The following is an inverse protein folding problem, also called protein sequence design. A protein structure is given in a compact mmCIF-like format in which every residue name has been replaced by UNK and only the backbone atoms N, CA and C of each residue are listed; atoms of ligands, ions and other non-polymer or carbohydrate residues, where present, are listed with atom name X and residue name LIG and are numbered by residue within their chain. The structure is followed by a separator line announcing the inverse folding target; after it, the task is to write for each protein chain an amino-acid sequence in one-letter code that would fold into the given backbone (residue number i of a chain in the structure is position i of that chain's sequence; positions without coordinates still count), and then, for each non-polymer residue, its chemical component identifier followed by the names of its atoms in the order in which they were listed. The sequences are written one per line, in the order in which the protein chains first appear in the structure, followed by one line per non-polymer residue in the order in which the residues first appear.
data_IF_744260749527
#
_entry.id   IF_744260749527
#
_cell.length_a   1.000
_cell.length_b   1.000
_cell.length_c   1.000
_cell.angle_alpha   90.00
_cell.angle_beta   90.00
_cell.angle_gamma   90.00
#
_symmetry.space_group_name_H-M   'P 1'
#
loop_
_entity.id
_entity.type
_entity.pdbx_description
1 polymer ?
#
# COMPACT_ATOMS: atom_id res chain seq x y z
N UNK A 1 -1.05 -4.93 19.66
CA UNK A 1 -1.60 -6.34 18.87
C UNK A 1 -1.20 -6.60 17.63
N UNK A 2 -1.48 -5.30 17.05
CA UNK A 2 -0.90 -5.49 15.29
C UNK A 2 1.05 -5.27 14.92
N UNK A 3 1.08 -4.56 16.21
CA UNK A 3 3.34 -4.86 16.13
C UNK A 3 3.86 -6.24 16.28
N UNK A 4 2.85 -7.47 17.19
CA UNK A 4 3.42 -8.77 16.91
C UNK A 4 3.71 -8.98 15.19
N UNK A 5 2.66 -8.34 14.72
CA UNK A 5 3.26 -8.91 13.09
C UNK A 5 4.13 -8.30 12.30
N UNK A 6 4.55 -7.21 12.83
CA UNK A 6 5.17 -6.38 12.12
C UNK A 6 5.01 -4.25 12.33
N UNK A 7 6.12 -3.49 12.12
CA UNK A 7 5.94 -2.44 12.47
C UNK A 7 4.56 -1.89 11.87
N UNK A 8 4.02 -0.50 12.40
CA UNK A 8 2.70 0.22 12.26
C UNK A 8 3.30 1.63 11.84
N UNK A 9 2.83 1.83 10.41
CA UNK A 9 3.66 3.17 10.06
C UNK A 9 2.21 4.05 10.14
N UNK A 10 1.51 4.08 10.18
CA UNK A 10 0.26 4.94 9.97
C UNK A 10 -1.16 3.77 10.46
N UNK A 11 -2.17 5.17 11.26
CA UNK A 11 -3.26 4.53 11.55
C UNK A 11 -4.40 5.64 11.61
N UNK A 12 -5.54 5.87 10.36
CA UNK A 12 -6.64 6.60 10.28
C UNK A 12 -7.79 6.04 10.66
N UNK A 13 -8.26 6.97 11.83
CA UNK A 13 -10.16 6.76 12.04
C UNK A 13 -10.84 7.43 11.15
N UNK A 14 -11.61 6.68 11.21
CA UNK A 14 -13.11 6.80 9.96
C UNK A 14 -14.05 6.63 10.88
N UNK A 15 -14.25 7.79 12.35
CA UNK A 15 -15.09 7.53 13.75
C UNK A 15 -16.81 7.52 12.77
N UNK A 16 -17.08 8.12 11.67
CA UNK A 16 -18.79 8.15 11.81
C UNK A 16 -19.11 7.11 10.90
N UNK A 17 -17.90 5.85 10.82
CA UNK A 17 -17.98 4.32 10.48
C UNK A 17 -17.72 3.06 11.18
N UNK A 18 -17.11 3.91 12.31
CA UNK A 18 -16.20 2.92 13.28
C UNK A 18 -14.66 1.82 12.97
N UNK A 19 -14.51 2.47 11.44
CA UNK A 19 -13.57 1.52 10.94
C UNK A 19 -11.83 2.66 11.06
N UNK A 20 -11.04 1.79 10.59
CA UNK A 20 -9.94 2.27 10.77
C UNK A 20 -8.82 1.93 10.03
N UNK A 21 -8.31 2.84 9.45
CA UNK A 21 -7.37 1.91 7.66
C UNK A 21 -5.88 2.02 8.50
N UNK A 22 -4.74 1.07 8.39
CA UNK A 22 -4.09 0.57 9.05
C UNK A 22 -2.90 0.79 8.02
N UNK A 23 -1.43 1.13 8.00
CA UNK A 23 -0.07 1.06 7.03
C UNK A 23 0.38 0.03 8.01
N UNK A 24 1.14 -0.89 7.47
CA UNK A 24 2.04 -1.96 8.07
C UNK A 24 2.99 -1.08 7.19
N UNK A 25 4.28 -1.25 7.60
CA UNK A 25 6.01 -1.06 7.05
C UNK A 25 5.90 -2.04 5.89
N UNK A 26 5.68 -2.82 6.05
CA UNK A 26 6.01 -4.23 5.05
C UNK A 26 4.76 -4.67 4.47
N UNK A 27 4.52 -5.48 2.96
CA UNK A 27 3.72 -6.14 2.43
C UNK A 27 2.99 -7.47 3.14
N UNK A 28 4.37 -7.82 3.83
CA UNK A 28 4.45 -9.54 4.73
C UNK A 28 3.76 -8.73 5.63
N UNK A 29 4.14 -8.18 6.55
CA UNK A 29 3.58 -7.43 7.69
C UNK A 29 1.85 -7.36 7.46
N UNK A 30 1.38 -6.78 7.03
CA UNK A 30 -0.01 -6.44 6.12
C UNK A 30 -0.51 -8.20 6.21
N UNK A 31 0.31 -8.66 5.31
CA UNK A 31 -0.53 -10.35 5.02
C UNK A 31 -0.79 -11.06 6.02
N UNK A 32 -0.06 -11.03 6.98
CA UNK A 32 0.16 -11.46 8.41
C UNK A 32 -0.72 -11.28 9.16
N UNK A 33 -1.33 -10.19 8.84
CA UNK A 33 -2.52 -9.21 9.79
C UNK A 33 -3.77 -9.91 9.36
N UNK A 34 -3.93 -10.01 8.16
CA UNK A 34 -5.25 -9.99 7.43
C UNK A 34 -5.27 -12.04 7.60
N UNK A 35 -4.40 -12.28 7.39
CA UNK A 35 -4.57 -14.21 7.47
C UNK A 35 -4.91 -14.50 8.72
N UNK A 36 -3.93 -14.11 10.04
CA UNK A 36 -3.50 -14.62 11.35
C UNK A 36 -4.58 -13.70 12.66
N UNK A 37 -4.71 -12.32 12.13
CA UNK A 37 -5.51 -11.49 12.87
C UNK A 37 -7.04 -11.89 12.68
N UNK A 38 -8.03 -13.14 12.91
CA UNK A 38 -8.93 -13.23 12.28
C UNK A 38 -9.99 -12.80 13.50
N UNK A 39 -11.32 -11.94 13.34
CA UNK A 39 -11.84 -11.24 14.32
C UNK A 39 -11.22 -10.74 15.85
N UNK A 40 -10.29 -9.92 15.82
CA UNK A 40 -10.20 -9.52 16.49
C UNK A 40 -11.14 -8.44 17.61
N UNK A 41 -10.96 -8.51 18.97
CA UNK A 41 -11.80 -7.58 19.73
C UNK A 41 -10.78 -6.55 20.22
N UNK A 42 -11.52 -5.45 19.54
CA UNK A 42 -10.88 -4.09 19.89
C UNK A 42 -11.88 -3.44 20.77
N UNK A 43 -11.80 -2.71 21.80
CA UNK A 43 -12.37 -2.00 22.85
C UNK A 43 -13.93 -2.98 23.21
N UNK A 44 -13.69 -4.16 23.11
CA UNK A 44 -15.01 -5.30 23.26
C UNK A 44 -15.71 -5.78 22.06
N UNK A 45 -15.21 -4.72 21.04
CA UNK A 45 -16.36 -5.35 19.81
C UNK A 45 -15.54 -6.12 19.08
N UNK A 46 -16.25 -6.63 18.15
CA UNK A 46 -15.56 -8.03 17.06
C UNK A 46 -15.80 -6.59 16.08
N UNK A 47 -13.92 -6.79 15.22
CA UNK A 47 -14.11 -5.91 14.20
C UNK A 47 -13.50 -7.34 13.41
N UNK A 48 -13.63 -6.88 12.22
CA UNK A 48 -13.37 -7.60 10.59
C UNK A 48 -12.02 -7.16 10.72
N UNK A 49 -11.17 -7.69 9.92
CA UNK A 49 -9.75 -7.30 8.99
C UNK A 49 -10.01 -7.50 7.68
N UNK A 50 -9.23 -6.47 7.00
CA UNK A 50 -9.57 -7.23 5.43
C UNK A 50 -8.25 -6.08 4.71
N UNK A 51 -8.56 -6.53 3.66
CA UNK A 51 -7.09 -5.42 2.86
C UNK A 51 -8.41 -4.44 2.09
N UNK A 52 -7.45 -3.02 1.97
CA UNK A 52 -8.29 -2.12 1.43
C UNK A 52 -6.87 -1.77 0.42
N UNK A 53 -7.92 -0.77 -0.42
CA UNK A 53 -6.54 -0.29 -1.50
C UNK A 53 -5.90 1.16 -0.67
N UNK A 54 -4.50 1.12 -1.47
CA UNK A 54 -3.58 2.52 -1.24
C UNK A 54 -4.43 3.75 -0.98
N UNK A 55 -4.41 4.76 -0.53
CA UNK A 55 -4.77 6.00 -0.58
C UNK A 55 -4.41 6.46 -1.58
N UNK A 56 -3.07 6.45 -1.88
CA UNK A 56 -2.85 6.69 -3.49
C UNK A 56 -3.55 6.38 -5.02
N UNK A 57 -4.20 5.19 -4.69
CA UNK A 57 -4.75 4.32 -6.07
C UNK A 57 -6.25 4.77 -5.79
N UNK A 58 -6.57 5.86 -5.46
CA UNK A 58 -8.25 6.46 -5.19
C UNK A 58 -8.95 7.08 -6.16
N UNK A 59 -7.46 7.82 -7.18
CA UNK A 59 -7.96 8.46 -8.17
C UNK A 59 -8.85 8.17 -9.06
N UNK A 60 -9.74 8.61 -10.08
CA UNK A 60 -10.58 8.29 -11.19
C UNK A 60 -9.47 8.15 -12.39
N UNK A 61 -8.19 9.03 -12.38
CA UNK A 61 -7.44 8.83 -13.33
C UNK A 61 -6.63 7.58 -13.31
N UNK A 62 -6.63 7.28 -12.43
CA UNK A 62 -5.66 5.82 -12.31
C UNK A 62 -6.36 3.96 -12.90
N UNK A 63 -7.78 4.72 -12.70
CA UNK A 63 -8.91 3.17 -12.99
C UNK A 63 -7.91 2.02 -12.20
N UNK A 64 -7.84 2.08 -10.97
CA UNK A 64 -7.48 0.60 -10.85
C UNK A 64 -8.47 -0.51 -10.92
N UNK A 65 -7.93 -1.80 -10.97
CA UNK A 65 -8.74 -2.68 -10.56
C UNK A 65 -7.99 -3.56 -9.48
N UNK A 66 -9.37 -3.70 -8.44
CA UNK A 66 -9.23 -4.11 -6.93
C UNK A 66 -9.37 -5.17 -6.86
N UNK A 67 -8.34 -6.34 -6.26
CA UNK A 67 -8.97 -7.47 -6.09
C UNK A 67 -8.50 -7.36 -4.35
N UNK A 68 -10.03 -7.83 -3.87
CA UNK A 68 -10.34 -8.15 -2.19
C UNK A 68 -9.55 -9.40 -1.62
N UNK A 69 -9.15 -9.86 -2.41
CA UNK A 69 -8.70 -11.74 -1.88
C UNK A 69 -6.84 -11.17 -1.35
N UNK A 70 -6.39 -10.24 -2.70
CA UNK A 70 -4.76 -10.79 -2.92
C UNK A 70 -4.35 -8.71 -2.20
N UNK A 71 -5.94 -7.96 -2.28
CA UNK A 71 -4.84 -6.90 -1.55
C UNK A 71 -4.07 -6.01 -3.07
N UNK A 72 -4.43 -6.88 -4.10
CA UNK A 72 -3.45 -5.43 -5.16
C UNK A 72 -4.58 -4.76 -6.02
N UNK A 73 -4.21 -3.75 -6.61
CA UNK A 73 -4.43 -2.88 -7.62
C UNK A 73 -3.66 -3.33 -8.44
N UNK A 74 -4.43 -3.30 -9.69
CA UNK A 74 -3.85 -3.36 -11.14
C UNK A 74 -3.46 -2.41 -11.78
N UNK A 75 -3.05 -1.13 -12.36
CA UNK A 75 -2.90 -0.73 -12.48
C UNK A 75 -2.81 -0.01 -14.26
N UNK A 76 -2.71 0.09 -15.32
CA UNK A 76 -2.49 0.62 -16.56
C UNK A 76 -1.57 1.94 -16.51
N UNK A 77 -0.03 1.36 -16.52
CA UNK A 77 1.14 2.40 -16.34
C UNK A 77 0.91 3.31 -17.76
N UNK A 78 0.00 3.39 -18.82
CA UNK A 78 -0.82 4.32 -19.55
C UNK A 78 -1.12 5.45 -19.15
N UNK A 79 -1.97 4.98 -17.71
CA UNK A 79 -2.06 6.40 -17.01
C UNK A 79 -1.86 6.97 -16.11
N UNK A 80 -0.51 6.46 -15.78
CA UNK A 80 1.17 6.74 -14.99
C UNK A 80 1.60 8.07 -16.06
N UNK A 81 1.88 9.37 -15.97
CA UNK A 81 2.66 10.15 -16.75
C UNK A 81 4.32 10.19 -15.97
N UNK A 82 4.27 10.48 -14.31
CA UNK A 82 5.17 11.11 -13.57
C UNK A 82 5.56 10.10 -12.82
N UNK A 83 7.05 10.50 -11.81
CA UNK A 83 7.00 9.78 -11.13
C UNK A 83 6.53 10.42 -10.16
N UNK A 84 6.05 11.36 -9.51
CA UNK A 84 5.28 11.66 -8.65
C UNK A 84 4.18 10.97 -8.34
N UNK A 85 3.50 10.97 -9.43
CA UNK A 85 1.94 9.98 -9.99
C UNK A 85 2.62 8.32 -9.02
N UNK A 86 3.76 7.89 -9.73
CA UNK A 86 4.02 6.58 -8.83
C UNK A 86 4.28 6.41 -7.09
N UNK A 87 5.16 7.51 -6.71
CA UNK A 87 5.15 7.99 -5.20
C UNK A 87 3.75 8.02 -4.07
N UNK A 88 2.72 8.84 -5.49
CA UNK A 88 1.59 9.30 -5.02
C UNK A 88 0.75 7.31 -4.70
N UNK A 89 0.61 6.58 -6.07
CA UNK A 89 0.27 5.24 -5.46
C UNK A 89 1.03 4.57 -4.37
N UNK A 90 2.19 4.56 -4.12
CA UNK A 90 2.85 4.28 -3.11
C UNK A 90 1.82 4.59 -1.53
N UNK A 91 1.23 5.64 -1.76
CA UNK A 91 1.09 6.18 -0.40
C UNK A 91 -0.03 4.73 0.24
N UNK A 92 0.27 4.71 1.37
CA UNK A 92 -0.24 3.71 1.88
C UNK A 92 -0.72 1.95 1.48
N UNK A 93 0.69 1.75 0.20
CA UNK A 93 0.73 0.54 0.00
C UNK A 93 1.94 0.69 -0.96
N UNK A 94 2.56 -0.54 -1.29
CA UNK A 94 3.56 -1.15 -1.88
C UNK A 94 3.78 -0.92 -3.65
N UNK A 95 4.52 -0.03 -4.60
CA UNK A 95 4.39 -0.03 -5.67
C UNK A 95 5.57 -1.36 -6.33
N UNK A 96 4.96 -2.24 -7.29
CA UNK A 96 5.72 -3.33 -7.81
C UNK A 96 6.90 -2.55 -8.65
N UNK A 97 7.76 -2.58 -8.42
CA UNK A 97 8.83 -1.51 -8.97
C UNK A 97 9.33 -1.93 -10.36
N UNK A 98 9.04 -3.66 -10.34
CA UNK A 98 9.28 -4.53 -11.51
C UNK A 98 8.98 -4.57 -12.72
N UNK A 99 8.02 -4.26 -12.68
CA UNK A 99 6.60 -3.77 -13.73
C UNK A 99 6.50 -1.96 -14.64
N UNK A 100 7.75 -1.25 -13.57
CA UNK A 100 7.89 -0.19 -13.79
C UNK A 100 7.71 0.05 -15.52
N UNK A 101 7.38 0.81 -16.04
CA UNK A 101 8.42 1.49 -17.92
C UNK A 101 9.71 1.81 -17.23
N UNK A 102 10.17 1.54 -18.18
CA UNK A 102 11.47 2.15 -18.21
C UNK A 102 11.85 3.64 -17.78
N UNK A 103 10.93 4.55 -18.53
CA UNK A 103 10.86 5.84 -18.45
C UNK A 103 10.18 6.51 -16.69
N UNK A 104 9.89 5.99 -15.93
CA UNK A 104 9.40 5.85 -14.72
C UNK A 104 10.60 5.21 -13.56
N UNK A 105 11.16 3.88 -14.33
CA UNK A 105 12.23 3.49 -13.14
C UNK A 105 13.77 4.35 -13.16
N UNK A 106 13.93 5.63 -14.14
CA UNK A 106 15.02 6.21 -14.45
C UNK A 106 15.30 7.37 -13.13
N UNK A 107 16.45 6.54 -12.06
CA UNK A 107 17.54 7.27 -11.42
C UNK A 107 18.10 6.37 -10.83
N UNK A 108 18.65 5.30 -11.41
CA UNK A 108 20.29 4.35 -10.47
C UNK A 108 21.23 4.62 -11.35
N UNK A 109 21.61 5.36 -12.22
CA UNK A 109 23.37 5.51 -12.71
C UNK A 109 23.30 6.99 -12.76
N UNK A 110 23.56 7.47 -11.73
CA UNK A 110 24.18 8.72 -11.65
C UNK A 110 25.63 8.96 -10.66
N UNK A 111 25.84 8.04 -9.67
CA UNK A 111 26.56 7.68 -8.46
C UNK A 111 28.33 6.82 -8.77
N UNK A 112 28.35 6.14 -9.98
CA UNK A 112 29.86 5.38 -10.08
C UNK A 112 30.64 6.19 -11.04
N UNK A 113 30.80 7.24 -11.27
CA UNK A 113 31.82 8.27 -12.38
C UNK A 113 32.21 8.99 -11.08
N UNK A 114 32.61 9.08 -9.93
CA UNK A 114 33.63 9.77 -9.18
C UNK A 114 34.33 9.28 -8.34
N UNK A 115 34.63 8.57 -8.40
CA UNK A 115 36.23 8.10 -7.75
C UNK A 115 37.29 7.65 -8.72
N UNK A 116 38.12 8.41 -9.42
CA UNK A 116 39.24 8.19 -10.25
C UNK A 116 40.32 8.40 -9.17
#
# INVERSE_FOLDING_TARGET
MLEKYGAVTSIDFIVARGCAYVVMETREAAAKVVDQLRDPKVLGQKCKVAWAPGRGSKGKEFDPSWDVNTGISNISWDNVKTKSQVEALGNGGVVDTSTLPPQLREEEIAEVEMES
#
